data_IF_136097370930
#
_entry.id   IF_136097370930
#
_cell.length_a   1.000
_cell.length_b   1.000
_cell.length_c   1.000
_cell.angle_alpha   90.00
_cell.angle_beta   90.00
_cell.angle_gamma   90.00
#
_symmetry.space_group_name_H-M   'P 1'
#
loop_
_entity.id
_entity.type
_entity.pdbx_description
1 polymer ?
#
# COMPACT_ATOMS: atom_id res chain seq x y z
N UNK A 1 -12.36 -3.97 -11.51
CA UNK A 1 -11.44 -5.04 -11.88
C UNK A 1 -12.15 -5.86 -10.91
N UNK A 2 -11.48 -7.43 -11.13
CA UNK A 2 -11.86 -8.74 -10.01
C UNK A 2 -10.44 -8.51 -9.42
N UNK A 3 -10.49 -9.61 -8.42
CA UNK A 3 -9.33 -9.63 -7.52
C UNK A 3 -8.62 -10.36 -8.72
N UNK A 4 -9.22 -11.71 -9.66
CA UNK A 4 -8.03 -12.26 -10.52
C UNK A 4 -7.05 -11.46 -11.12
N UNK A 5 -8.09 -10.10 -11.47
CA UNK A 5 -7.20 -9.18 -12.48
C UNK A 5 -6.82 -8.41 -12.30
N UNK A 6 -6.70 -8.17 -11.03
CA UNK A 6 -5.69 -7.30 -9.74
C UNK A 6 -4.23 -8.29 -9.47
N UNK A 7 -4.85 -9.49 -9.43
CA UNK A 7 -3.69 -10.78 -8.75
C UNK A 7 -3.18 -10.21 -9.70
N UNK A 8 -3.22 -10.74 -11.63
CA UNK A 8 -2.74 -10.54 -12.74
C UNK A 8 -1.35 -9.46 -12.99
N UNK A 9 -2.27 -8.04 -12.83
CA UNK A 9 -1.61 -6.81 -13.08
C UNK A 9 -0.33 -6.53 -12.07
N UNK A 10 -0.66 -7.45 -10.71
CA UNK A 10 0.65 -7.37 -9.63
C UNK A 10 1.95 -8.06 -10.14
N UNK A 11 1.16 -9.40 -10.91
CA UNK A 11 2.30 -10.16 -11.10
C UNK A 11 3.00 -9.52 -12.52
N UNK A 12 2.87 -8.82 -13.21
CA UNK A 12 3.55 -8.04 -14.29
C UNK A 12 4.16 -6.71 -13.48
N UNK A 13 4.54 -6.54 -12.40
CA UNK A 13 4.79 -5.41 -11.77
C UNK A 13 6.28 -5.63 -11.91
N UNK A 14 7.13 -4.84 -11.25
CA UNK A 14 8.90 -5.32 -11.34
C UNK A 14 9.20 -5.27 -10.38
N UNK A 15 10.07 -6.15 -10.24
CA UNK A 15 11.07 -6.25 -8.44
C UNK A 15 11.86 -5.62 -8.05
N UNK A 16 11.37 -4.00 -8.10
CA UNK A 16 11.83 -3.07 -7.87
C UNK A 16 11.04 -2.37 -6.51
N UNK A 17 11.88 -1.60 -5.85
CA UNK A 17 11.19 -0.74 -4.66
C UNK A 17 10.34 0.20 -5.16
N UNK A 18 9.33 0.60 -4.83
CA UNK A 18 8.29 1.44 -4.97
C UNK A 18 7.36 1.41 -3.79
N UNK A 19 6.50 2.70 -4.47
CA UNK A 19 5.06 3.16 -3.78
C UNK A 19 3.64 2.54 -4.78
N UNK A 20 3.04 1.73 -3.83
CA UNK A 20 1.64 1.62 -4.22
C UNK A 20 0.93 1.97 -3.56
N UNK A 21 -0.27 1.96 -4.84
CA UNK A 21 -1.49 2.92 -4.33
C UNK A 21 -2.87 2.10 -4.83
N UNK A 22 -3.63 2.02 -3.70
CA UNK A 22 -5.08 1.32 -3.64
C UNK A 22 -5.97 2.29 -3.40
N UNK A 23 -7.28 1.48 -4.54
CA UNK A 23 -7.74 2.64 -5.04
C UNK A 23 -9.21 1.99 -4.57
N UNK A 24 -10.35 2.36 -4.14
CA UNK A 24 -11.90 1.55 -4.42
C UNK A 24 -12.31 1.89 -5.36
N UNK A 25 -13.61 1.50 -5.59
CA UNK A 25 -14.31 1.35 -6.60
C UNK A 25 -14.65 3.17 -7.33
N UNK A 26 -14.65 3.88 -6.14
CA UNK A 26 -15.23 5.27 -6.70
C UNK A 26 -13.67 5.66 -7.25
N UNK A 27 -12.57 5.64 -7.34
CA UNK A 27 -11.03 5.78 -7.34
C UNK A 27 -10.86 6.73 -6.05
N UNK A 28 -11.46 6.23 -5.22
CA UNK A 28 -11.21 6.94 -3.77
C UNK A 28 -9.87 5.86 -3.48
N UNK A 29 -8.59 6.88 -3.09
CA UNK A 29 -7.47 6.02 -2.21
C UNK A 29 -7.68 5.69 -0.73
N UNK A 30 -7.75 4.57 -0.79
CA UNK A 30 -7.88 3.77 0.43
C UNK A 30 -6.79 3.13 1.57
N UNK A 31 -5.59 2.96 0.37
CA UNK A 31 -4.30 2.79 1.26
C UNK A 31 -3.09 2.86 0.24
N UNK A 32 -1.80 3.37 0.99
CA UNK A 32 -0.89 3.50 0.36
C UNK A 32 0.52 2.73 1.22
N UNK A 33 1.09 1.59 0.55
CA UNK A 33 1.96 1.07 0.89
C UNK A 33 3.28 1.19 0.34
N UNK A 34 4.79 0.77 0.91
CA UNK A 34 5.87 0.75 0.14
C UNK A 34 6.41 -0.40 0.28
N UNK A 35 7.10 -1.04 -0.90
CA UNK A 35 7.98 -2.50 -1.06
C UNK A 35 9.14 -2.24 -1.22
N UNK A 36 9.65 -3.53 -0.98
CA UNK A 36 11.08 -3.59 -1.69
C UNK A 36 10.95 -3.98 -2.76
N UNK A 37 9.87 -5.00 -3.12
CA UNK A 37 10.00 -5.15 -4.52
C UNK A 37 8.64 -5.16 -4.48
N UNK A 38 7.68 -4.41 -5.78
CA UNK A 38 6.52 -4.51 -5.98
C UNK A 38 5.66 -5.22 -6.39
N UNK A 39 6.32 -6.18 -7.28
CA UNK A 39 5.56 -7.62 -7.95
C UNK A 39 4.86 -8.41 -6.40
N UNK A 40 6.01 -8.88 -5.58
CA UNK A 40 6.04 -10.17 -4.37
C UNK A 40 5.02 -9.28 -3.64
N UNK A 41 5.29 -7.83 -3.05
CA UNK A 41 4.25 -7.21 -2.06
C UNK A 41 3.23 -7.28 -2.58
N UNK A 42 2.46 -6.74 -4.16
CA UNK A 42 1.55 -6.15 -4.45
C UNK A 42 0.45 -7.27 -4.81
N UNK A 43 1.35 -8.46 -5.27
CA UNK A 43 0.30 -10.04 -5.50
C UNK A 43 0.24 -10.61 -4.24
N UNK A 44 0.97 -10.49 -3.24
CA UNK A 44 0.46 -11.01 -2.03
C UNK A 44 -0.83 -10.78 -1.46
N UNK A 45 -1.23 -9.40 -2.01
CA UNK A 45 -2.49 -8.92 -1.56
C UNK A 45 -3.54 -9.83 -2.36
N UNK A 46 -3.55 -9.60 -3.55
CA UNK A 46 -4.56 -10.20 -4.27
C UNK A 46 -4.51 -11.50 -4.15
N UNK A 47 -3.32 -12.36 -4.00
CA UNK A 47 -3.01 -13.79 -4.12
C UNK A 47 -3.98 -14.75 -3.41
N UNK A 48 -4.79 -15.54 -4.09
CA UNK A 48 -5.44 -16.55 -3.46
C UNK A 48 -5.03 -17.49 -2.05
N UNK A 49 -5.95 -17.08 -1.31
CA UNK A 49 -5.02 -18.31 -0.11
C UNK A 49 -4.44 -17.96 0.69
N UNK A 50 -3.76 -16.58 0.35
CA UNK A 50 -2.71 -15.98 1.48
C UNK A 50 -3.82 -15.35 2.97
N UNK A 51 -3.20 -16.12 3.91
CA UNK A 51 -4.16 -15.73 5.28
C UNK A 51 -3.53 -14.23 5.78
N UNK A 52 -4.60 -13.33 6.07
CA UNK A 52 -4.61 -11.53 6.52
C UNK A 52 -5.09 -11.57 7.36
N UNK A 53 -4.52 -10.43 8.30
CA UNK A 53 -5.75 -10.08 9.43
C UNK A 53 -7.14 -9.19 8.63
N UNK A 54 -8.14 -9.32 9.71
CA UNK A 54 -8.98 -8.38 9.72
C UNK A 54 -9.48 -7.27 8.74
N UNK A 55 -8.53 -6.11 8.98
CA UNK A 55 -8.18 -4.90 8.57
C UNK A 55 -7.49 -5.11 7.23
N UNK A 56 -6.53 -5.59 6.85
CA UNK A 56 -6.17 -5.97 5.61
C UNK A 56 -7.11 -6.77 5.08
N UNK A 57 -7.82 -7.96 5.26
CA UNK A 57 -8.93 -8.49 4.36
C UNK A 57 -9.87 -7.60 4.16
N UNK A 58 -10.41 -6.35 4.44
CA UNK A 58 -11.54 -5.71 4.29
C UNK A 58 -11.00 -4.73 3.41
N UNK A 59 -9.43 -4.03 3.74
CA UNK A 59 -9.36 -3.18 2.94
C UNK A 59 -9.04 -3.86 1.23
N UNK A 60 -8.42 -4.89 1.03
CA UNK A 60 -8.54 -6.26 0.12
C UNK A 60 -9.77 -6.18 -0.54
N UNK A 61 -10.99 -6.55 -0.09
CA UNK A 61 -12.07 -6.31 -0.05
C UNK A 61 -12.76 -5.09 -0.98
N UNK A 62 -12.45 -4.26 -0.83
CA UNK A 62 -12.96 -3.21 -1.15
C UNK A 62 -11.52 -2.16 -2.64
N UNK A 63 -10.74 -3.03 -2.36
CA UNK A 63 -9.70 -2.83 -3.47
C UNK A 63 -10.53 -3.01 -5.15
N UNK A 64 -10.26 -1.74 -5.88
CA UNK A 64 -10.75 -1.82 -7.27
C UNK A 64 -9.48 -1.97 -8.29
N UNK A 65 -8.60 -1.25 -7.72
CA UNK A 65 -7.83 -0.90 -8.75
C UNK A 65 -6.41 -0.47 -7.96
N UNK A 66 -5.34 -0.45 -8.59
CA UNK A 66 -4.11 0.22 -7.83
C UNK A 66 -3.48 0.45 -9.03
N UNK A 67 -2.60 1.46 -8.51
CA UNK A 67 -1.13 2.55 -8.94
C UNK A 67 0.37 1.96 -8.72
N UNK A 68 1.23 2.13 -9.29
CA UNK A 68 2.90 2.13 -8.43
C UNK A 68 3.34 3.21 -8.99
N UNK A 69 4.22 3.56 -8.25
CA UNK A 69 5.32 4.50 -8.41
C UNK A 69 6.39 4.08 -8.23
N UNK A 70 7.12 3.74 -9.09
CA UNK A 70 8.69 2.88 -9.47
C UNK A 70 9.51 3.54 -8.64
N UNK A 71 10.48 3.54 -7.49
CA UNK A 71 11.54 3.80 -7.19
C UNK A 71 12.97 3.46 -7.18
N UNK A 72 14.08 4.65 -7.61
CA UNK A 72 15.70 3.86 -7.73
C UNK A 72 15.96 3.11 -6.06
N UNK A 73 15.22 3.58 -4.86
CA UNK A 73 15.79 2.86 -3.82
C UNK A 73 15.00 2.56 -2.57
N UNK A 74 15.10 2.12 -1.72
CA UNK A 74 13.79 1.54 -0.69
C UNK A 74 13.81 2.81 0.31
N UNK A 75 14.92 4.07 0.23
CA UNK A 75 14.89 5.21 1.17
C UNK A 75 13.65 6.40 0.23
N UNK A 76 13.86 6.17 -1.03
CA UNK A 76 13.39 6.83 -2.01
C UNK A 76 11.61 6.92 -2.11
N UNK A 77 11.05 5.44 -1.57
CA UNK A 77 10.03 4.70 -1.51
C UNK A 77 9.66 4.75 -0.30
N UNK A 78 10.83 5.32 0.81
CA UNK A 78 9.79 5.48 2.26
C UNK A 78 9.49 7.11 2.16
N UNK A 79 10.30 8.15 2.14
CA UNK A 79 9.71 9.11 1.47
C UNK A 79 9.12 9.35 1.08
N UNK A 80 8.65 8.75 0.03
CA UNK A 80 7.66 9.14 -0.98
C UNK A 80 5.97 8.52 -0.56
N UNK A 81 6.12 7.10 0.52
CA UNK A 81 5.14 6.97 0.86
C UNK A 81 4.46 7.61 2.18
N UNK A 82 5.53 8.39 2.75
CA UNK A 82 5.55 8.93 3.72
C UNK A 82 4.57 9.99 3.41
N UNK A 83 4.81 10.83 2.37
CA UNK A 83 4.52 12.22 1.68
C UNK A 83 3.00 12.07 0.91
N UNK A 84 3.10 10.81 0.56
CA UNK A 84 1.58 10.38 0.01
C UNK A 84 0.69 10.16 1.12
N UNK A 85 0.95 9.69 1.58
CA UNK A 85 0.39 9.27 3.39
C UNK A 85 -0.43 10.06 3.43
N UNK A 86 0.40 11.58 3.99
CA UNK A 86 0.31 12.93 4.31
C UNK A 86 -0.49 13.57 3.78
N UNK A 87 -0.33 13.34 2.18
CA UNK A 87 -1.26 13.95 1.30
C UNK A 87 -2.46 13.76 1.13
N UNK A 88 -2.62 12.18 1.41
CA UNK A 88 -4.06 11.74 0.91
C UNK A 88 -4.91 11.33 1.81
N UNK A 89 -4.30 11.23 2.99
CA UNK A 89 -4.61 10.39 4.56
C UNK A 89 -5.52 9.37 4.52
N UNK A 90 -5.35 8.43 3.42
CA UNK A 90 -6.13 7.20 2.70
C UNK A 90 -6.80 6.61 4.47
N UNK A 91 -8.05 5.98 4.15
CA UNK A 91 -8.83 5.40 5.34
C UNK A 91 -7.88 4.00 5.96
N UNK A 92 -7.64 3.17 5.43
CA UNK A 92 -6.79 2.06 5.36
C UNK A 92 -5.38 2.53 6.29
N UNK A 93 -4.91 3.26 5.83
CA UNK A 93 -3.82 4.01 6.43
C UNK A 93 -3.91 4.26 8.07
N UNK A 94 -4.73 4.68 8.09
CA UNK A 94 -4.92 5.10 9.31
C UNK A 94 -5.73 3.85 10.55
N UNK A 95 -6.31 3.03 10.05
CA UNK A 95 -6.71 2.05 10.13
C UNK A 95 -5.78 1.09 10.74
N UNK A 96 -5.08 0.80 9.64
CA UNK A 96 -3.79 -0.43 9.98
C UNK A 96 -2.61 0.20 10.89
N UNK A 97 -2.69 1.10 11.14
CA UNK A 97 -1.50 2.19 11.42
C UNK A 97 -2.18 2.07 13.13
N UNK A 98 -3.21 1.94 13.87
CA UNK A 98 -3.92 2.79 14.47
C UNK A 98 -3.60 1.38 15.63
N UNK A 99 -2.90 0.26 15.47
CA UNK A 99 -2.45 -0.37 15.91
C UNK A 99 -1.24 -0.82 16.73
N UNK A 100 -0.29 0.40 15.63
CA UNK A 100 1.01 0.73 15.83
C UNK A 100 1.02 2.05 16.19
N UNK A 101 -0.15 2.72 16.09
CA UNK A 101 0.06 4.56 15.73
C UNK A 101 0.95 5.14 16.96
N UNK A 102 1.04 4.47 17.99
CA UNK A 102 2.34 5.70 18.31
C UNK A 102 3.25 5.62 18.30
N UNK A 103 3.78 4.71 17.62
CA UNK A 103 5.10 4.31 16.83
C UNK A 103 5.11 5.10 15.56
N UNK A 104 4.43 4.76 15.25
CA UNK A 104 4.40 5.29 13.21
C UNK A 104 4.31 6.70 13.68
N UNK A 105 3.64 7.67 14.93
CA UNK A 105 3.34 8.43 14.68
C UNK A 105 5.11 9.61 15.33
N UNK A 106 5.86 8.77 15.95
CA UNK A 106 7.33 9.17 16.27
C UNK A 106 8.13 8.96 15.27
N UNK A 107 7.68 8.14 13.95
CA UNK A 107 8.59 7.76 13.21
C UNK A 107 8.54 9.80 12.02
N UNK A 108 7.02 9.83 12.36
CA UNK A 108 6.48 10.53 11.10
C UNK A 108 7.12 11.97 12.02
N UNK A 109 7.17 12.24 13.21
CA UNK A 109 7.68 13.42 14.23
C UNK A 109 9.23 13.70 13.78
N UNK A 110 10.27 12.44 13.85
CA UNK A 110 11.78 12.56 13.35
C UNK A 110 11.60 13.08 12.13
N UNK A 111 10.63 12.61 11.18
CA UNK A 111 11.16 12.55 9.68
C UNK A 111 10.95 14.23 9.71
N UNK A 112 9.77 14.81 10.54
CA UNK A 112 9.17 16.42 10.16
C UNK A 112 10.63 17.30 10.66
N UNK A 113 11.35 16.84 11.37
CA UNK A 113 12.61 17.72 11.80
C UNK A 113 14.07 17.52 11.02
#
# INVERSE_FOLDING_TARGET
MTKAELYKKACMLPLLPGVYIIRDKSGTIIYIGKAKRLRIRVSQYFREGVPHDNKVSQMIAHAYAFDVIVCQSEFEALVLEASQIKAHTPKYNILLKDDKGYSYIKVLSLIHI
#
